data_IF_832588318145
#
_entry.id   IF_832588318145
#
_cell.length_a   1.000
_cell.length_b   1.000
_cell.length_c   1.000
_cell.angle_alpha   90.00
_cell.angle_beta   90.00
_cell.angle_gamma   90.00
#
_symmetry.space_group_name_H-M   'P 1'
#
loop_
_entity.id
_entity.type
_entity.pdbx_description
1 polymer ?
#
# COMPACT_ATOMS: atom_id res chain seq x y z
N UNK A 1 52.45 0.33 -30.33
CA UNK A 1 51.27 -0.19 -30.43
C UNK A 1 50.18 0.58 -29.35
N UNK A 2 50.17 1.97 -28.90
CA UNK A 2 49.01 2.20 -29.53
C UNK A 2 47.54 2.71 -29.08
N UNK A 3 47.25 3.51 -27.84
CA UNK A 3 46.38 3.68 -26.86
C UNK A 3 44.58 3.73 -27.94
N UNK A 4 43.61 3.79 -27.57
CA UNK A 4 42.12 4.51 -27.37
C UNK A 4 41.37 3.58 -26.49
N UNK A 5 41.11 3.96 -25.03
CA UNK A 5 39.72 5.37 -24.67
C UNK A 5 38.54 5.10 -25.19
N UNK A 6 37.56 5.65 -23.84
CA UNK A 6 35.78 5.84 -23.75
C UNK A 6 35.30 6.02 -25.20
N UNK A 7 33.98 5.16 -24.89
CA UNK A 7 32.64 6.49 -25.41
C UNK A 7 31.31 5.61 -24.38
N UNK A 8 31.58 6.48 -23.97
CA UNK A 8 30.43 7.21 -23.23
C UNK A 8 29.79 8.19 -24.16
N UNK A 9 28.46 8.38 -24.83
CA UNK A 9 28.42 9.64 -25.67
C UNK A 9 26.63 9.02 -25.82
N UNK A 10 25.95 10.57 -25.73
CA UNK A 10 24.16 10.16 -25.90
C UNK A 10 23.93 11.28 -26.41
N UNK A 11 22.63 10.50 -27.13
CA UNK A 11 21.64 11.32 -28.10
C UNK A 11 20.85 10.43 -28.94
N UNK A 12 19.46 10.70 -28.64
CA UNK A 12 18.44 10.78 -29.66
C UNK A 12 17.46 9.75 -29.67
N UNK A 13 16.69 9.49 -29.35
CA UNK A 13 14.95 9.40 -29.89
C UNK A 13 15.03 7.95 -30.61
N UNK A 14 13.79 7.35 -30.45
CA UNK A 14 12.68 6.09 -31.21
C UNK A 14 13.18 4.96 -31.19
N UNK A 15 12.87 4.22 -30.40
CA UNK A 15 12.88 2.53 -30.06
C UNK A 15 11.75 2.40 -29.25
N UNK A 16 10.51 2.44 -29.06
CA UNK A 16 9.92 1.86 -28.36
C UNK A 16 9.75 0.33 -28.32
N UNK A 17 11.28 -0.48 -27.51
CA UNK A 17 11.20 -1.74 -27.24
C UNK A 17 10.31 -2.17 -26.05
N UNK A 18 8.97 -2.28 -26.80
CA UNK A 18 8.14 -3.44 -25.86
C UNK A 18 9.01 -4.83 -26.00
N UNK A 19 9.86 -5.25 -25.13
CA UNK A 19 10.16 -6.09 -24.77
C UNK A 19 10.30 -7.02 -24.52
N UNK A 20 9.80 -8.16 -25.51
CA UNK A 20 9.42 -9.70 -25.24
C UNK A 20 9.56 -10.09 -23.42
N UNK A 21 8.70 -10.22 -22.17
CA UNK A 21 8.94 -10.75 -21.04
C UNK A 21 9.64 -11.59 -21.22
N UNK A 22 10.81 -11.78 -20.99
CA UNK A 22 12.03 -13.10 -20.93
C UNK A 22 11.11 -14.33 -20.16
N UNK A 23 10.43 -15.20 -20.54
CA UNK A 23 9.84 -16.27 -19.93
C UNK A 23 11.11 -17.00 -18.97
N UNK A 24 11.91 -17.41 -19.05
CA UNK A 24 12.79 -17.38 -18.44
C UNK A 24 13.57 -16.78 -16.87
N UNK A 25 13.42 -15.59 -17.25
CA UNK A 25 13.78 -14.19 -16.28
C UNK A 25 12.38 -14.71 -14.98
N UNK A 26 10.89 -14.83 -15.72
CA UNK A 26 9.65 -15.12 -14.76
C UNK A 26 9.83 -16.17 -14.46
N UNK A 27 10.39 -17.61 -15.27
CA UNK A 27 10.35 -18.47 -14.44
C UNK A 27 10.93 -18.71 -12.78
N UNK A 28 12.57 -18.20 -13.34
CA UNK A 28 13.51 -18.09 -12.19
C UNK A 28 13.20 -16.81 -11.04
N UNK A 29 12.74 -16.36 -11.47
CA UNK A 29 11.88 -15.26 -10.53
C UNK A 29 10.81 -15.99 -9.32
N UNK A 30 9.69 -16.42 -10.36
CA UNK A 30 8.99 -17.63 -9.49
C UNK A 30 9.13 -18.88 -8.46
N UNK A 31 10.48 -19.39 -9.45
CA UNK A 31 11.40 -20.53 -8.33
C UNK A 31 11.49 -19.59 -6.97
N UNK A 32 12.43 -18.31 -6.73
CA UNK A 32 12.89 -17.57 -6.14
C UNK A 32 11.93 -17.40 -5.04
N UNK A 33 10.56 -17.10 -5.90
CA UNK A 33 9.36 -16.90 -4.82
C UNK A 33 8.64 -18.13 -4.24
N UNK A 34 8.45 -18.84 -4.92
CA UNK A 34 8.22 -20.28 -4.41
C UNK A 34 7.99 -20.57 -2.85
N UNK A 35 8.87 -20.69 -2.29
CA UNK A 35 9.09 -20.66 -0.41
C UNK A 35 8.64 -19.50 0.10
N UNK A 36 8.42 -18.32 -0.37
CA UNK A 36 7.58 -17.36 0.17
C UNK A 36 6.20 -17.21 -0.45
N UNK A 37 5.76 -17.94 -1.18
CA UNK A 37 4.15 -18.11 -1.78
C UNK A 37 3.51 -18.68 -0.58
N UNK A 38 2.76 -17.99 0.29
CA UNK A 38 1.65 -19.65 1.14
C UNK A 38 0.39 -19.26 0.70
N UNK A 39 0.11 -20.62 0.20
CA UNK A 39 -0.77 -20.99 -1.04
C UNK A 39 -2.36 -20.82 -0.49
N UNK A 40 -3.02 -20.01 -1.48
CA UNK A 40 -4.46 -19.22 -1.06
C UNK A 40 -5.45 -20.06 -0.28
N UNK A 41 -5.47 -21.72 -0.71
CA UNK A 41 -6.03 -22.75 0.56
C UNK A 41 -6.11 -22.64 1.65
N UNK A 42 -4.84 -21.98 2.41
CA UNK A 42 -3.97 -22.35 3.38
C UNK A 42 -4.13 -20.83 4.48
N UNK A 43 -4.45 -19.66 3.68
CA UNK A 43 -4.80 -18.07 3.83
C UNK A 43 -6.23 -18.25 3.88
N UNK A 44 -6.86 -19.08 5.35
CA UNK A 44 -8.18 -19.03 5.76
C UNK A 44 -8.21 -17.85 6.24
N UNK A 45 -9.39 -16.96 5.81
CA UNK A 45 -9.79 -15.74 7.14
C UNK A 45 -10.27 -16.40 7.97
N UNK A 46 -9.60 -16.31 9.39
CA UNK A 46 -10.83 -17.21 10.67
C UNK A 46 -11.99 -16.34 10.82
N UNK A 47 -12.22 -16.01 10.49
CA UNK A 47 -13.19 -15.21 10.79
C UNK A 47 -15.03 -15.74 10.53
N UNK A 48 -15.31 -16.87 11.59
CA UNK A 48 -16.45 -17.84 11.34
C UNK A 48 -17.71 -17.07 11.72
N UNK A 49 -17.48 -15.50 12.18
CA UNK A 49 -18.83 -15.20 12.65
C UNK A 49 -19.17 -14.22 11.63
N UNK A 50 -20.77 -14.62 11.10
CA UNK A 50 -21.68 -14.12 10.29
C UNK A 50 -21.80 -12.58 10.77
N UNK A 51 -21.63 -11.54 9.39
CA UNK A 51 -22.12 -10.47 9.48
C UNK A 51 -23.47 -10.54 9.97
N UNK A 52 -24.33 -10.28 10.96
CA UNK A 52 -25.46 -9.88 11.20
C UNK A 52 -26.31 -9.14 10.43
N UNK A 53 -25.64 -8.13 10.33
CA UNK A 53 -26.17 -6.69 9.49
C UNK A 53 -24.85 -5.94 8.92
N UNK A 54 -25.81 -5.10 8.42
CA UNK A 54 -24.50 -4.14 7.13
C UNK A 54 -23.63 -3.24 7.89
N UNK A 55 -22.54 -2.88 7.66
CA UNK A 55 -21.82 -1.65 8.25
C UNK A 55 -22.10 -0.21 7.88
N UNK A 56 -22.50 0.51 8.96
CA UNK A 56 -23.44 1.84 8.81
C UNK A 56 -22.50 2.58 7.43
N UNK A 57 -23.67 2.64 6.90
CA UNK A 57 -23.09 3.42 5.39
C UNK A 57 -22.78 5.05 6.03
N UNK A 58 -21.92 6.05 5.12
CA UNK A 58 -21.68 7.15 5.07
C UNK A 58 -20.79 7.83 5.77
N UNK A 59 -19.58 6.64 5.95
CA UNK A 59 -18.42 6.68 6.73
C UNK A 59 -17.75 7.15 6.11
N UNK A 60 -16.44 8.30 6.53
CA UNK A 60 -15.18 8.43 6.05
C UNK A 60 -13.89 7.84 6.22
N UNK A 61 -13.62 7.09 5.14
CA UNK A 61 -12.04 6.50 5.57
C UNK A 61 -10.90 7.21 5.14
N UNK A 62 -9.61 7.07 5.78
CA UNK A 62 -8.33 7.55 5.20
C UNK A 62 -7.80 6.63 5.16
N UNK A 63 -7.09 6.48 3.64
CA UNK A 63 -6.07 5.11 3.27
C UNK A 63 -5.23 5.98 3.40
N UNK A 64 -3.57 6.11 3.90
CA UNK A 64 -2.27 6.15 4.37
C UNK A 64 -1.71 4.88 3.85
N UNK A 65 -0.50 5.53 3.15
CA UNK A 65 -0.10 3.93 2.48
C UNK A 65 0.86 5.20 1.49
N UNK A 66 2.22 4.54 1.60
CA UNK A 66 3.66 4.92 0.62
C UNK A 66 3.24 4.90 -0.78
N UNK A 67 3.51 6.02 -1.20
CA UNK A 67 3.30 6.31 -2.53
C UNK A 67 4.81 5.69 -3.24
N UNK A 68 4.35 4.40 -4.01
CA UNK A 68 5.00 3.47 -4.25
C UNK A 68 4.08 2.09 -5.07
N UNK A 69 4.58 1.53 -6.17
CA UNK A 69 3.77 0.99 -7.06
C UNK A 69 3.06 -0.63 -6.11
N UNK A 70 3.74 -0.89 -5.68
CA UNK A 70 3.23 -2.02 -4.57
C UNK A 70 2.14 -1.57 -3.75
N UNK A 71 2.10 -0.51 -3.32
CA UNK A 71 1.28 0.27 -2.43
C UNK A 71 -0.33 0.58 -3.20
N UNK A 72 0.21 1.43 -4.43
CA UNK A 72 -1.16 1.82 -5.20
C UNK A 72 -1.68 0.34 -5.74
N UNK A 73 -1.64 -0.52 -5.93
CA UNK A 73 -2.46 -1.81 -5.97
C UNK A 73 -3.79 -1.91 -5.03
N UNK A 74 -3.25 -1.61 -4.35
CA UNK A 74 -4.77 -1.58 -3.09
C UNK A 74 -6.29 -0.55 -3.31
N UNK A 75 -5.37 0.80 -4.31
CA UNK A 75 -6.39 1.64 -4.14
C UNK A 75 -7.57 1.43 -5.00
N UNK A 76 -7.89 0.93 -5.75
CA UNK A 76 -9.29 0.46 -6.52
C UNK A 76 -10.03 -0.14 -5.78
N UNK A 77 -9.17 -1.64 -5.08
CA UNK A 77 -10.22 -2.55 -4.22
C UNK A 77 -10.31 -1.53 -3.38
N UNK A 78 -9.93 -1.06 -2.70
CA UNK A 78 -10.27 0.07 -1.36
C UNK A 78 -11.51 1.04 -1.92
N UNK A 79 -11.51 1.73 -2.83
CA UNK A 79 -12.67 2.24 -3.71
C UNK A 79 -13.58 1.49 -3.65
N UNK A 80 -13.66 0.37 -4.12
CA UNK A 80 -14.20 -0.53 -4.61
C UNK A 80 -15.25 -1.22 -3.22
N UNK A 81 -14.25 -1.61 -2.58
CA UNK A 81 -14.90 -2.03 -1.00
C UNK A 81 -15.62 -0.85 -0.26
N UNK A 82 -15.31 0.30 -0.13
CA UNK A 82 -15.85 1.71 0.31
C UNK A 82 -17.09 1.94 -0.52
N UNK A 83 -17.28 2.14 -1.95
CA UNK A 83 -18.27 1.87 -2.82
C UNK A 83 -19.50 1.02 -2.34
N UNK A 84 -19.07 -0.28 -2.37
CA UNK A 84 -20.22 -1.58 -2.07
C UNK A 84 -21.03 -1.60 -0.60
N UNK A 85 -19.82 -0.71 0.29
CA UNK A 85 -20.10 -0.24 1.89
C UNK A 85 -21.30 1.11 2.04
N UNK A 86 -21.05 1.59 0.88
CA UNK A 86 -21.45 3.61 0.97
C UNK A 86 -20.52 4.30 1.61
N UNK A 87 -19.09 3.95 1.95
CA UNK A 87 -18.34 4.74 2.48
C UNK A 87 -17.70 5.51 1.60
N UNK A 88 -17.21 6.86 2.01
CA UNK A 88 -16.14 7.42 0.91
C UNK A 88 -14.83 7.41 1.05
N UNK A 89 -14.04 6.60 0.67
CA UNK A 89 -12.76 6.80 0.90
C UNK A 89 -11.87 7.45 -0.38
N UNK A 90 -10.76 8.05 0.67
CA UNK A 90 -9.58 8.83 0.42
C UNK A 90 -8.13 8.07 0.69
N UNK A 91 -7.22 8.25 -0.62
CA UNK A 91 -5.77 7.78 -0.56
C UNK A 91 -4.86 8.85 -0.27
N UNK A 92 -4.52 8.87 0.71
CA UNK A 92 -3.51 10.14 1.29
C UNK A 92 -2.05 8.74 0.73
N UNK A 93 -0.96 8.91 -0.45
CA UNK A 93 0.06 8.53 -0.85
C UNK A 93 1.02 9.42 -0.65
N UNK A 94 1.74 8.97 0.57
CA UNK A 94 2.90 9.11 1.20
C UNK A 94 4.07 8.97 1.00
N UNK A 95 5.32 10.18 1.21
CA UNK A 95 6.28 10.14 0.96
C UNK A 95 7.48 8.71 2.58
N UNK A 96 7.39 7.81 1.80
CA UNK A 96 8.68 6.98 2.97
C UNK A 96 9.65 7.41 3.03
N UNK A 97 10.46 8.21 2.55
CA UNK A 97 11.80 8.88 3.04
C UNK A 97 11.18 9.99 3.98
N UNK A 98 10.08 10.25 4.49
CA UNK A 98 10.08 10.99 5.51
C UNK A 98 9.74 10.14 6.71
N UNK A 99 10.20 10.15 7.89
CA UNK A 99 9.36 9.46 8.40
C UNK A 99 8.41 10.08 9.83
N UNK A 100 8.31 11.24 9.28
CA UNK A 100 6.82 12.29 9.89
C UNK A 100 5.74 12.18 8.70
N UNK A 101 6.06 11.65 7.97
CA UNK A 101 4.88 11.85 6.84
C UNK A 101 3.47 10.53 7.32
N UNK A 102 3.77 9.84 7.70
CA UNK A 102 2.99 8.52 8.16
C UNK A 102 2.41 9.83 9.57
N UNK A 103 2.83 9.78 10.86
CA UNK A 103 2.10 10.82 11.89
C UNK A 103 1.68 11.82 11.71
N UNK A 104 1.78 12.51 10.16
CA UNK A 104 1.29 14.09 10.07
C UNK A 104 0.40 13.70 8.81
N UNK A 105 -0.17 12.38 8.57
CA UNK A 105 -1.11 12.38 7.85
C UNK A 105 -1.84 11.76 8.51
N UNK A 106 -2.05 10.95 9.19
CA UNK A 106 -2.95 10.63 10.78
C UNK A 106 -3.48 11.77 11.26
N UNK A 107 -2.62 12.72 11.93
CA UNK A 107 -3.30 13.74 12.60
C UNK A 107 -4.02 14.65 11.91
N UNK A 108 -3.95 14.93 10.42
CA UNK A 108 -4.35 15.15 9.51
C UNK A 108 -6.15 14.78 9.64
N UNK A 109 -6.22 13.22 9.09
CA UNK A 109 -6.85 12.16 9.15
C UNK A 109 -8.07 13.25 10.53
N UNK A 110 -7.66 12.74 11.36
CA UNK A 110 -8.15 13.06 12.97
C UNK A 110 -8.73 14.24 13.09
N UNK A 111 -8.33 15.48 12.25
CA UNK A 111 -8.73 16.69 12.58
C UNK A 111 -9.60 16.97 11.63
N UNK A 112 -9.26 16.36 10.44
CA UNK A 112 -10.51 16.19 9.80
C UNK A 112 -12.16 15.34 10.09
N UNK A 113 -11.95 14.58 10.85
CA UNK A 113 -12.72 14.13 11.81
C UNK A 113 -13.15 12.54 11.03
N UNK A 114 -12.24 11.76 10.13
CA UNK A 114 -12.49 10.92 9.64
C UNK A 114 -12.98 9.73 10.73
N UNK A 115 -13.88 9.03 10.21
CA UNK A 115 -14.48 7.71 11.03
C UNK A 115 -13.55 6.51 11.08
N UNK A 116 -12.45 6.51 10.31
CA UNK A 116 -11.75 5.66 10.34
C UNK A 116 -10.55 6.00 9.34
N UNK A 117 -9.12 5.08 10.10
CA UNK A 117 -7.64 6.03 9.31
C UNK A 117 -7.09 4.03 9.19
N UNK A 118 -6.90 3.65 8.00
CA UNK A 118 -6.46 2.78 7.25
C UNK A 118 -4.39 2.71 7.15
N UNK A 119 -3.67 1.94 8.15
CA UNK A 119 -2.35 2.64 7.75
C UNK A 119 -1.76 1.34 7.34
N UNK A 120 -0.90 1.32 6.19
CA UNK A 120 0.09 0.77 5.37
C UNK A 120 1.55 0.99 6.00
N UNK A 121 2.30 0.83 6.67
CA UNK A 121 3.38 1.22 7.04
C UNK A 121 4.24 0.06 7.19
N UNK A 122 5.31 -0.07 7.41
CA UNK A 122 6.59 -0.95 7.19
C UNK A 122 6.55 -1.33 8.85
N UNK A 123 6.49 -0.45 9.60
CA UNK A 123 6.19 -0.89 11.38
C UNK A 123 5.21 -0.14 11.65
N UNK A 124 4.45 -0.78 13.19
CA UNK A 124 3.78 0.07 14.08
C UNK A 124 4.28 1.43 14.51
N UNK A 125 5.68 1.18 14.89
CA UNK A 125 6.39 2.50 15.33
C UNK A 125 6.81 3.64 14.94
N UNK A 126 6.36 3.57 13.79
CA UNK A 126 6.20 4.51 11.99
C UNK A 126 4.60 5.35 12.08
N UNK A 127 4.17 4.29 13.23
CA UNK A 127 2.59 5.33 13.48
C UNK A 127 2.58 6.02 14.78
N UNK A 128 3.27 5.80 15.84
CA UNK A 128 3.06 6.56 17.18
C UNK A 128 2.62 7.18 17.59
N UNK A 129 3.08 8.77 17.52
CA UNK A 129 2.58 9.64 18.10
C UNK A 129 0.75 9.73 17.09
N UNK A 130 0.52 9.42 15.62
CA UNK A 130 -0.41 9.56 14.87
C UNK A 130 -1.70 8.89 15.76
N UNK A 131 -1.19 7.21 16.48
CA UNK A 131 -2.47 6.26 16.63
C UNK A 131 -2.67 6.84 18.17
N UNK A 132 -1.83 7.33 18.64
CA UNK A 132 -2.14 8.61 19.89
C UNK A 132 -2.79 9.51 19.68
N UNK A 133 -2.75 10.13 18.70
CA UNK A 133 -3.90 11.48 17.95
C UNK A 133 -5.17 10.69 17.65
N UNK A 134 -4.97 9.58 17.07
CA UNK A 134 -6.55 8.62 16.78
C UNK A 134 -7.43 8.36 17.35
N UNK A 135 -6.18 7.48 18.85
CA UNK A 135 -7.06 7.12 20.19
C UNK A 135 -7.90 8.40 21.10
N UNK A 136 -7.36 9.73 20.92
CA UNK A 136 -7.53 10.69 21.58
C UNK A 136 -8.71 10.95 20.93
N UNK A 137 -8.85 11.17 19.23
CA UNK A 137 -9.78 11.76 18.21
C UNK A 137 -11.34 10.98 18.59
N UNK A 138 -11.16 9.46 18.60
CA UNK A 138 -12.39 8.56 18.49
C UNK A 138 -12.37 7.62 17.41
N UNK A 139 -11.55 8.00 16.71
CA UNK A 139 -11.21 7.44 14.79
C UNK A 139 -10.67 6.29 15.20
N UNK A 140 -11.15 5.31 14.60
CA UNK A 140 -10.48 3.74 14.57
C UNK A 140 -9.70 3.33 13.67
N UNK A 141 -8.29 3.24 14.31
CA UNK A 141 -7.28 2.72 13.36
C UNK A 141 -7.18 0.94 12.16
N UNK A 142 -6.79 1.05 11.59
CA UNK A 142 -6.93 -0.58 11.11
C UNK A 142 -5.39 -0.42 10.72
N UNK A 143 -4.32 -1.14 11.41
CA UNK A 143 -2.77 -1.14 10.89
C UNK A 143 -2.74 -2.66 10.35
N UNK A 144 -2.43 -2.60 8.81
CA UNK A 144 -2.25 -4.25 8.20
C UNK A 144 -0.79 -4.41 8.09
N UNK A 145 -0.25 -5.32 8.80
CA UNK A 145 0.88 -5.59 8.80
C UNK A 145 1.26 -6.67 7.81
N UNK A 146 2.43 -6.99 6.92
CA UNK A 146 2.60 -7.62 6.10
C UNK A 146 2.71 -8.89 6.62
N UNK A 147 1.83 -9.80 6.53
CA UNK A 147 1.91 -11.49 7.30
C UNK A 147 3.34 -11.65 6.68
N UNK A 148 4.34 -12.24 7.67
CA UNK A 148 5.75 -12.97 7.20
C UNK A 148 5.45 -14.28 6.44
#
# INVERSE_FOLDING_TARGET
MLFLVAACSSAGTEGGSSGETDDAAVAAAQERLAPLVIPVNETKIQVDTPLTERPPTGKRVEVIRYNNSASAVYDQPMKDAGSALGWNVNISAIDATDPQSIPNAMIRAVSQKVDYIVVTASSIQATGAGMDAAKKGRSSCLFRRRAR
#
